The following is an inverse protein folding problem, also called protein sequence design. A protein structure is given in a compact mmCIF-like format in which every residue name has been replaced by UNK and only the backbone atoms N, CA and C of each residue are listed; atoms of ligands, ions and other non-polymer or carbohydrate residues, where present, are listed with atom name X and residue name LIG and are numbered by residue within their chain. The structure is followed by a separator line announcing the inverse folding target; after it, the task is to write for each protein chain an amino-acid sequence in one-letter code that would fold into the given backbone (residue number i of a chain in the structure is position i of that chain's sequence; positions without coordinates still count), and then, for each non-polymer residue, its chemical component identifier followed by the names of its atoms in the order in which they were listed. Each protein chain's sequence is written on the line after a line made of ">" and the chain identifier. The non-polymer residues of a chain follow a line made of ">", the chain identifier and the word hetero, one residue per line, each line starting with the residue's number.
data_IF_021767016859
#
_entry.id   IF_021767016859
#
_cell.length_a   1.000
_cell.length_b   1.000
_cell.length_c   1.000
_cell.angle_alpha   90.00
_cell.angle_beta   90.00
_cell.angle_gamma   90.00
#
_symmetry.space_group_name_H-M   'P 1'
#
loop_
_entity.id
_entity.type
_entity.pdbx_description
1 polymer ?
#
# COMPACT_ATOMS: atom_id res chain seq x y z
N UNK A 1 1.96 -14.24 -0.54
CA UNK A 1 1.48 -15.51 -0.84
C UNK A 1 0.03 -15.04 -2.06
N UNK A 2 -0.52 -14.19 -0.86
CA UNK A 2 -2.32 -14.08 -1.96
C UNK A 2 -1.95 -13.03 -2.86
N UNK A 3 -1.07 -12.29 -2.82
CA UNK A 3 -0.67 -11.47 -3.98
C UNK A 3 -0.69 -11.70 -5.61
N UNK A 4 0.22 -12.17 -5.53
CA UNK A 4 0.90 -13.67 -6.59
C UNK A 4 -0.64 -14.95 -7.00
N UNK A 5 -1.25 -15.14 -6.35
CA UNK A 5 -2.89 -15.84 -6.84
C UNK A 5 -3.84 -15.07 -6.92
N UNK A 6 -4.09 -14.11 -6.75
CA UNK A 6 -4.87 -13.35 -7.43
C UNK A 6 -4.41 -12.75 -8.76
N UNK A 7 -3.02 -12.22 -9.10
CA UNK A 7 -2.04 -12.09 -10.12
C UNK A 7 -2.72 -13.06 -11.34
N UNK A 8 -2.55 -14.11 -10.37
CA UNK A 8 -2.64 -15.17 -11.62
C UNK A 8 -4.01 -15.32 -11.99
N UNK A 9 -4.77 -15.55 -10.59
CA UNK A 9 -6.40 -15.51 -11.66
C UNK A 9 -6.74 -14.39 -12.28
N UNK A 10 -6.56 -13.29 -12.24
CA UNK A 10 -6.89 -11.91 -13.42
C UNK A 10 -5.95 -12.50 -14.81
N UNK A 11 -4.98 -13.00 -14.55
CA UNK A 11 -4.32 -13.30 -16.00
C UNK A 11 -4.61 -14.41 -16.38
N UNK A 12 -5.10 -15.32 -15.74
CA UNK A 12 -6.27 -16.33 -16.13
C UNK A 12 -7.49 -16.31 -16.82
N UNK A 13 -7.59 -15.17 -15.70
CA UNK A 13 -9.17 -14.76 -16.63
C UNK A 13 -9.58 -14.29 -17.95
N UNK A 14 -8.31 -13.14 -18.27
CA UNK A 14 -8.41 -12.66 -19.54
C UNK A 14 -7.82 -13.68 -20.63
N UNK A 15 -6.85 -14.76 -20.36
CA UNK A 15 -6.50 -15.73 -21.04
C UNK A 15 -7.97 -16.88 -21.49
N UNK A 16 -8.88 -17.07 -20.22
CA UNK A 16 -9.82 -17.85 -20.71
C UNK A 16 -11.04 -16.85 -21.13
N UNK A 17 -10.88 -15.68 -20.81
CA UNK A 17 -12.05 -14.82 -21.74
C UNK A 17 -11.76 -15.20 -23.20
N UNK A 18 -10.45 -14.46 -23.61
CA UNK A 18 -10.32 -14.84 -25.20
C UNK A 18 -10.43 -16.10 -25.59
N UNK A 19 -9.51 -17.33 -24.81
CA UNK A 19 -9.98 -18.65 -25.94
C UNK A 19 -11.78 -19.61 -25.38
N UNK A 20 -12.48 -18.85 -24.66
CA UNK A 20 -13.36 -19.17 -24.51
C UNK A 20 -14.75 -18.21 -25.55
N UNK A 21 -14.10 -16.89 -26.31
CA UNK A 21 -14.52 -15.92 -27.06
C UNK A 21 -14.10 -16.59 -28.73
N UNK A 22 -12.94 -17.12 -28.69
CA UNK A 22 -12.76 -18.12 -29.28
C UNK A 22 -13.47 -19.58 -30.00
N UNK A 23 -13.60 -20.22 -29.07
CA UNK A 23 -14.40 -21.42 -28.81
C UNK A 23 -16.32 -21.22 -28.92
N UNK A 24 -16.31 -20.16 -28.65
CA UNK A 24 -18.44 -20.04 -28.55
C UNK A 24 -18.51 -19.40 -30.19
N UNK A 25 -17.81 -19.09 -31.16
CA UNK A 25 -18.19 -19.03 -32.47
C UNK A 25 -18.27 -20.80 -33.11
N UNK A 26 -17.46 -21.21 -32.62
CA UNK A 26 -18.01 -23.02 -33.03
C UNK A 26 -19.08 -23.26 -32.47
N UNK A 27 -19.40 -23.42 -31.21
CA UNK A 27 -21.36 -23.68 -30.87
C UNK A 27 -22.06 -22.81 -31.33
N UNK A 28 -22.29 -21.70 -31.75
CA UNK A 28 -23.33 -20.57 -31.96
C UNK A 28 -23.79 -21.12 -33.78
N UNK A 29 -24.98 -21.32 -33.75
CA UNK A 29 -25.94 -21.69 -35.07
C UNK A 29 -25.86 -19.90 -35.70
N UNK A 30 -25.09 -20.38 -37.30
CA UNK A 30 -24.89 -19.58 -38.19
C UNK A 30 -26.13 -18.24 -37.74
N UNK A 31 -27.18 -18.52 -37.31
CA UNK A 31 -28.41 -17.35 -37.62
C UNK A 31 -28.37 -16.30 -36.23
N UNK A 32 -27.30 -16.58 -35.39
CA UNK A 32 -27.11 -15.75 -34.20
C UNK A 32 -25.84 -14.88 -34.42
N UNK A 33 -24.85 -15.34 -35.73
CA UNK A 33 -23.73 -15.03 -35.80
C UNK A 33 -23.63 -13.83 -37.11
N UNK A 34 -24.68 -12.79 -37.15
CA UNK A 34 -24.71 -12.04 -38.09
C UNK A 34 -23.97 -10.88 -38.19
N UNK A 35 -23.84 -9.94 -39.09
CA UNK A 35 -22.50 -8.95 -39.10
C UNK A 35 -23.49 -7.77 -38.15
N UNK A 36 -24.42 -7.60 -38.14
CA UNK A 36 -25.29 -6.89 -37.00
C UNK A 36 -25.19 -6.94 -35.39
N UNK A 37 -25.62 -8.66 -34.96
CA UNK A 37 -25.15 -8.79 -33.78
C UNK A 37 -23.93 -8.27 -33.50
N UNK A 38 -22.36 -8.81 -34.35
CA UNK A 38 -20.87 -8.74 -34.19
C UNK A 38 -20.70 -7.13 -33.93
N UNK A 39 -20.85 -6.35 -35.17
CA UNK A 39 -21.17 -4.59 -34.98
C UNK A 39 -21.40 -4.54 -33.12
N UNK A 40 -22.54 -4.50 -32.95
CA UNK A 40 -23.37 -4.61 -31.14
C UNK A 40 -22.23 -4.79 -30.44
N UNK A 41 -22.03 -6.19 -30.62
CA UNK A 41 -21.11 -6.66 -29.50
C UNK A 41 -20.03 -6.00 -29.31
N UNK A 42 -19.39 -5.24 -30.64
CA UNK A 42 -17.93 -4.86 -30.86
C UNK A 42 -18.29 -3.39 -30.22
N UNK A 43 -19.20 -3.03 -30.28
CA UNK A 43 -19.37 -1.29 -29.33
C UNK A 43 -19.94 -1.39 -28.15
N UNK A 44 -20.72 -2.88 -27.79
CA UNK A 44 -20.57 -2.91 -26.56
C UNK A 44 -19.44 -2.98 -25.53
N UNK A 45 -18.42 -3.84 -26.20
CA UNK A 45 -17.08 -4.50 -25.95
C UNK A 45 -16.02 -2.64 -25.97
N UNK A 46 -16.41 -2.22 -26.44
CA UNK A 46 -15.49 -0.94 -26.82
C UNK A 46 -15.68 0.08 -25.62
N UNK A 47 -17.13 -0.03 -25.47
CA UNK A 47 -17.66 0.84 -24.32
C UNK A 47 -17.34 0.23 -22.58
N UNK A 48 -17.28 -1.36 -22.61
CA UNK A 48 -17.00 -1.50 -21.10
C UNK A 48 -15.55 -1.69 -21.33
N UNK A 49 -14.79 -1.42 -22.58
CA UNK A 49 -13.19 -1.46 -22.29
C UNK A 49 -12.81 0.05 -21.79
N UNK A 50 -13.23 0.51 -21.96
CA UNK A 50 -13.25 2.13 -22.05
C UNK A 50 -13.27 2.82 -20.35
N UNK A 51 -14.72 2.08 -19.71
CA UNK A 51 -14.92 1.91 -18.54
C UNK A 51 -13.88 1.16 -17.55
N UNK A 52 -13.30 0.44 -18.36
CA UNK A 52 -12.50 -1.13 -17.22
C UNK A 52 -10.91 -0.09 -17.42
N UNK A 53 -10.96 1.05 -18.80
CA UNK A 53 -9.69 1.57 -18.38
C UNK A 53 -9.49 2.63 -17.35
N UNK A 54 -10.73 3.02 -17.26
CA UNK A 54 -10.91 4.20 -16.48
C UNK A 54 -10.88 3.90 -14.95
N UNK A 55 -11.44 2.80 -14.41
CA UNK A 55 -11.20 2.02 -13.49
C UNK A 55 -10.11 2.11 -12.96
N UNK A 56 -9.45 0.85 -13.92
CA UNK A 56 -8.35 0.69 -13.67
C UNK A 56 -7.37 1.73 -13.54
N UNK A 57 -7.43 3.00 -14.12
CA UNK A 57 -6.33 3.77 -14.03
C UNK A 57 -6.65 4.35 -12.79
N UNK A 58 -8.07 4.68 -11.99
CA UNK A 58 -8.25 5.16 -10.54
C UNK A 58 -7.48 4.25 -9.89
N UNK A 59 -7.44 2.82 -9.79
CA UNK A 59 -7.08 1.90 -8.71
C UNK A 59 -5.69 2.45 -8.51
N UNK A 60 -4.92 1.95 -10.04
CA UNK A 60 -3.53 2.51 -10.04
C UNK A 60 -3.23 3.94 -8.85
N UNK A 61 -3.88 5.04 -9.14
CA UNK A 61 -3.68 6.16 -8.88
C UNK A 61 -4.22 5.99 -7.33
N UNK A 62 -5.22 5.86 -6.90
CA UNK A 62 -5.28 5.13 -5.18
C UNK A 62 -4.02 4.49 -4.66
N UNK A 63 -3.78 3.19 -5.37
CA UNK A 63 -3.04 2.53 -4.77
C UNK A 63 -1.32 3.25 -4.40
N UNK A 64 -1.50 4.37 -5.13
CA UNK A 64 -0.15 4.97 -5.67
C UNK A 64 0.05 6.31 -4.57
N UNK A 65 -1.49 6.74 -4.46
CA UNK A 65 -1.49 7.95 -3.42
C UNK A 65 -1.46 7.00 -2.13
N UNK A 66 -1.70 5.76 -1.77
CA UNK A 66 -1.73 5.04 -0.71
C UNK A 66 0.35 4.77 -0.27
N UNK A 67 0.45 4.29 -1.12
CA UNK A 67 1.93 4.34 -0.97
C UNK A 67 2.76 5.64 -0.39
N UNK A 68 2.46 6.91 -0.97
CA UNK A 68 3.05 8.16 -1.23
C UNK A 68 2.76 8.57 0.29
N UNK A 69 1.32 8.49 0.74
CA UNK A 69 0.70 8.93 2.38
C UNK A 69 2.09 8.38 2.95
N UNK A 70 1.88 6.41 3.00
CA UNK A 70 2.92 5.82 3.90
C UNK A 70 4.21 6.50 4.19
N UNK A 71 4.70 7.03 2.94
CA UNK A 71 6.20 7.33 2.57
C UNK A 71 5.88 8.86 3.67
N UNK A 72 5.05 9.19 3.42
CA UNK A 72 5.10 10.94 3.71
C UNK A 72 4.84 10.80 5.43
N UNK A 73 4.19 9.57 6.00
CA UNK A 73 3.89 9.46 7.19
C UNK A 73 5.53 8.49 8.01
N UNK A 74 5.66 8.30 7.39
CA UNK A 74 7.13 7.19 7.98
C UNK A 74 8.27 8.66 8.22
N UNK A 75 7.97 9.60 6.83
CA UNK A 75 9.41 11.19 7.24
C UNK A 75 9.05 11.92 7.81
N UNK A 76 7.47 12.25 8.29
CA UNK A 76 6.91 13.04 9.10
C UNK A 76 7.19 12.38 11.00
N UNK A 77 7.44 11.52 10.50
CA UNK A 77 7.67 10.85 12.23
C UNK A 77 8.91 10.75 12.21
N UNK A 78 10.02 10.30 11.47
CA UNK A 78 11.24 10.88 11.65
C UNK A 78 11.61 12.16 11.87
N UNK A 79 10.82 12.82 11.44
CA UNK A 79 11.46 14.39 11.52
C UNK A 79 10.87 14.83 12.79
N UNK A 80 9.76 14.25 13.68
CA UNK A 80 9.67 14.70 14.91
C UNK A 80 10.36 13.94 15.67
N UNK A 81 11.04 12.39 15.46
CA UNK A 81 11.95 12.04 16.60
C UNK A 81 12.88 12.38 16.37
N UNK A 82 13.50 13.27 15.33
CA UNK A 82 15.08 13.82 14.99
C UNK A 82 14.65 15.30 16.21
N UNK A 83 13.38 15.68 16.20
CA UNK A 83 13.39 17.28 16.35
C UNK A 83 13.02 16.47 18.22
N UNK A 84 12.64 15.64 18.80
CA UNK A 84 12.45 15.29 20.01
C UNK A 84 13.52 15.27 20.49
N UNK A 85 15.04 14.39 19.92
CA UNK A 85 16.23 14.15 20.48
C UNK A 85 16.86 15.48 20.51
N UNK A 86 16.80 16.33 19.30
CA UNK A 86 17.22 18.04 19.64
C UNK A 86 17.05 18.67 20.95
N UNK A 87 16.05 18.51 20.88
CA UNK A 87 15.16 19.20 22.45
C UNK A 87 15.57 18.47 23.28
N UNK A 88 15.61 17.50 23.86
CA UNK A 88 15.97 16.45 24.92
C UNK A 88 17.51 16.61 25.18
N UNK A 89 18.40 16.69 23.97
CA UNK A 89 20.06 17.18 23.90
C UNK A 89 20.20 18.79 24.32
N UNK A 90 19.46 19.54 24.05
CA UNK A 90 19.64 20.65 24.35
C UNK A 90 19.29 21.47 25.85
N UNK A 91 18.25 20.13 26.34
CA UNK A 91 17.36 20.47 27.96
C UNK A 91 19.23 20.37 28.70
N UNK A 92 19.32 18.94 28.52
CA UNK A 92 21.02 18.81 29.18
C UNK A 92 21.19 17.11 29.48
N UNK A 93 22.04 16.78 30.53
CA UNK A 93 22.67 15.61 31.07
C UNK A 93 21.21 15.02 31.71
N UNK A 94 20.66 15.44 32.79
CA UNK A 94 19.13 15.12 33.39
C UNK A 94 18.43 14.33 32.18
N UNK A 95 18.02 15.14 30.59
CA UNK A 95 17.31 14.27 29.61
C UNK A 95 17.78 13.06 29.68
N UNK A 96 19.14 12.19 30.21
CA UNK A 96 19.58 11.52 29.33
C UNK A 96 19.03 9.93 29.37
N UNK A 97 18.00 9.78 30.61
CA UNK A 97 16.96 8.96 30.56
C UNK A 97 15.97 8.82 28.98
N UNK A 98 15.62 10.05 28.96
CA UNK A 98 14.40 9.94 28.03
C UNK A 98 14.85 10.25 26.72
N UNK A 99 16.21 10.28 26.22
CA UNK A 99 16.97 10.15 24.71
C UNK A 99 17.13 8.59 25.17
N UNK A 100 17.73 8.04 25.80
CA UNK A 100 17.65 6.29 26.01
C UNK A 100 16.52 5.92 25.53
N UNK A 101 15.65 6.15 26.14
CA UNK A 101 13.97 5.81 25.60
C UNK A 101 13.47 6.16 24.00
N UNK A 102 13.49 7.16 24.18
CA UNK A 102 13.42 7.36 22.61
C UNK A 102 14.73 6.50 21.26
N UNK A 103 15.54 6.46 22.17
CA UNK A 103 16.61 5.32 20.89
C UNK A 103 15.99 3.77 21.38
N UNK A 104 15.86 3.63 21.71
CA UNK A 104 14.81 2.25 22.17
C UNK A 104 13.79 1.89 21.41
N UNK A 105 12.89 3.20 21.76
CA UNK A 105 11.61 3.31 20.76
C UNK A 105 11.72 3.16 19.23
N UNK A 106 13.14 3.90 18.79
CA UNK A 106 13.40 4.12 17.54
C UNK A 106 13.53 3.22 17.10
N UNK A 107 14.59 2.52 17.34
CA UNK A 107 15.39 1.07 17.07
C UNK A 107 14.15 0.24 17.13
N UNK A 108 13.22 -0.06 18.02
CA UNK A 108 11.86 -1.19 17.89
C UNK A 108 10.86 -0.89 16.72
N UNK A 109 10.77 0.35 16.89
CA UNK A 109 9.99 0.87 15.68
C UNK A 109 10.52 0.72 14.41
N UNK A 110 12.52 0.87 13.69
CA UNK A 110 12.51 0.25 12.32
C UNK A 110 12.36 -1.09 12.41
N UNK A 111 12.89 -2.10 13.31
CA UNK A 111 12.59 -3.33 13.26
C UNK A 111 11.71 -4.68 13.00
N UNK A 112 10.41 -3.78 13.39
CA UNK A 112 9.15 -4.40 13.79
C UNK A 112 7.89 -4.19 12.47
N UNK A 113 7.95 -2.90 12.16
CA UNK A 113 7.64 -2.65 11.23
C UNK A 113 7.51 -2.90 9.70
N UNK A 114 8.94 -3.95 9.43
CA UNK A 114 9.32 -4.17 8.06
C UNK A 114 9.70 -5.84 7.71
N UNK A 115 9.59 -5.77 9.62
CA UNK A 115 9.66 -7.58 9.37
C UNK A 115 8.28 -8.47 9.55
N UNK A 116 7.30 -7.81 10.15
CA UNK A 116 6.27 -8.62 10.37
C UNK A 116 4.96 -8.45 9.45
N UNK A 117 4.21 -9.74 8.74
CA UNK A 117 3.58 -10.01 8.30
C UNK A 117 2.11 -9.40 9.42
N UNK A 118 0.88 -9.27 9.00
CA UNK A 118 -0.34 -8.08 9.19
C UNK A 118 -1.00 -8.38 10.49
N UNK A 119 -0.69 -9.61 11.02
CA UNK A 119 -1.29 -10.44 11.75
C UNK A 119 -0.88 -10.24 13.17
N UNK A 120 0.46 -9.45 13.58
CA UNK A 120 1.19 -9.77 14.63
C UNK A 120 1.35 -8.55 15.05
N UNK A 121 0.97 -7.35 14.42
CA UNK A 121 1.23 -6.10 14.49
C UNK A 121 0.31 -5.71 16.39
N UNK A 122 -0.82 -6.12 16.07
CA UNK A 122 -1.86 -5.81 17.76
C UNK A 122 -0.86 -6.34 18.80
N UNK A 123 -0.53 -7.26 18.54
CA UNK A 123 0.56 -7.97 20.19
C UNK A 123 1.76 -7.54 19.99
N UNK A 124 2.58 -7.06 18.94
CA UNK A 124 3.39 -6.28 19.14
C UNK A 124 3.55 -4.62 19.70
N UNK A 125 2.69 -4.45 19.09
CA UNK A 125 2.42 -2.35 19.44
C UNK A 125 2.01 -1.79 20.72
N UNK A 126 1.36 -2.92 21.34
CA UNK A 126 1.48 -2.69 22.96
C UNK A 126 2.75 -2.51 23.59
N UNK A 127 4.01 -3.22 23.46
CA UNK A 127 5.14 -2.71 24.03
C UNK A 127 5.76 -1.71 23.96
N UNK A 128 5.45 -1.69 22.49
CA UNK A 128 6.41 -0.35 22.12
C UNK A 128 5.51 1.28 22.23
N UNK A 129 4.21 0.89 22.47
CA UNK A 129 3.31 2.16 22.72
C UNK A 129 3.71 2.57 24.32
N UNK A 130 3.37 1.32 24.92
CA UNK A 130 4.45 1.51 26.65
C UNK A 130 5.58 2.04 26.78
N UNK A 131 6.47 2.19 25.54
CA UNK A 131 7.96 2.59 25.82
C UNK A 131 7.53 4.52 25.36
N UNK A 132 7.05 4.98 24.28
CA UNK A 132 6.66 6.07 24.16
C UNK A 132 5.53 6.77 26.03
N UNK A 133 4.77 6.08 26.07
CA UNK A 133 4.46 6.67 27.51
C UNK A 133 5.45 6.65 28.48
N UNK A 134 6.31 5.89 28.86
CA UNK A 134 7.84 5.71 29.16
C UNK A 134 8.21 7.34 29.61
N UNK A 135 8.72 7.29 27.82
CA UNK A 135 9.28 8.26 27.94
C UNK A 135 8.35 9.66 28.28
N UNK A 136 7.28 9.76 27.67
CA UNK A 136 6.37 10.91 28.11
C UNK A 136 6.24 10.74 30.04
N UNK A 137 6.20 9.84 30.39
CA UNK A 137 6.81 10.36 32.08
C UNK A 137 8.03 10.45 32.70
N UNK A 138 8.72 10.19 31.85
CA UNK A 138 9.96 10.54 32.25
C UNK A 138 10.65 11.79 31.70
N UNK A 139 9.83 12.68 30.61
CA UNK A 139 9.86 13.82 30.43
C UNK A 139 9.48 15.04 31.18
N UNK A 140 8.26 14.52 31.92
CA UNK A 140 7.41 14.79 32.90
C UNK A 140 8.00 15.13 34.58
N UNK A 141 8.80 13.99 34.32
CA UNK A 141 9.68 14.02 35.72
C UNK A 141 10.99 15.05 36.18
N UNK A 142 11.22 15.63 34.28
CA UNK A 142 12.03 16.50 34.41
C UNK A 142 12.07 17.83 35.27
N UNK A 143 13.42 18.49 35.97
CA UNK A 143 12.74 19.47 37.00
C UNK A 143 13.51 20.82 36.24
N UNK A 144 12.43 21.40 35.31
CA UNK A 144 13.21 22.60 34.96
C UNK A 144 13.65 23.59 35.78
N UNK A 145 14.90 24.20 35.58
CA UNK A 145 15.71 25.42 36.73
C UNK A 145 15.54 26.56 35.94
N UNK A 146 14.67 26.66 34.80
CA UNK A 146 14.68 27.64 33.63
C UNK A 146 13.50 27.75 32.95
N UNK A 147 13.11 29.03 32.23
CA UNK A 147 11.86 29.09 31.49
C UNK A 147 12.48 28.59 30.01
N UNK A 148 13.85 28.49 29.33
CA UNK A 148 13.73 27.53 28.38
C UNK A 148 13.95 26.12 28.75
N UNK A 149 14.32 25.55 29.94
CA UNK A 149 13.97 24.64 30.04
C UNK A 149 12.58 23.65 30.13
N UNK A 150 11.97 24.59 30.61
CA UNK A 150 10.10 24.82 30.72
C UNK A 150 9.86 24.51 29.22
N UNK A 151 10.14 25.32 28.48
CA UNK A 151 9.79 25.97 27.28
C UNK A 151 10.17 24.41 26.69
N UNK A 152 11.83 23.83 26.35
CA UNK A 152 11.86 22.43 26.22
C UNK A 152 10.70 21.40 26.41
N UNK A 153 11.10 21.18 27.76
CA UNK A 153 10.30 20.56 28.45
C UNK A 153 8.63 20.18 27.74
N UNK A 154 7.79 21.25 27.46
CA UNK A 154 6.89 20.93 27.21
C UNK A 154 6.97 20.61 25.14
N UNK A 155 7.68 21.52 24.84
CA UNK A 155 8.05 21.12 23.34
C UNK A 155 8.23 19.58 23.29
N UNK A 156 8.72 18.87 24.10
CA UNK A 156 8.98 17.19 23.65
C UNK A 156 7.87 16.73 24.00
N UNK A 157 7.39 16.84 25.22
CA UNK A 157 5.85 16.58 25.53
C UNK A 157 5.04 16.72 24.26
N UNK A 158 4.84 17.83 23.45
CA UNK A 158 4.12 18.03 22.43
C UNK A 158 4.26 17.08 21.27
N UNK A 159 5.82 16.98 20.90
CA UNK A 159 6.28 15.94 19.99
C UNK A 159 5.92 14.59 20.05
N UNK A 160 5.66 14.34 21.31
CA UNK A 160 5.76 12.68 22.15
C UNK A 160 3.86 12.77 21.99
N UNK A 161 3.14 13.17 22.39
CA UNK A 161 1.66 13.13 21.41
C UNK A 161 1.75 13.04 20.21
N UNK A 162 2.30 13.98 19.61
CA UNK A 162 2.18 13.74 18.10
C UNK A 162 2.81 12.56 17.08
N UNK A 163 3.93 12.31 18.04
CA UNK A 163 4.54 10.49 17.62
C UNK A 163 2.81 9.48 18.42
N UNK A 164 2.31 9.70 19.58
CA UNK A 164 1.30 8.97 19.09
C UNK A 164 0.30 9.15 18.37
N UNK A 165 -0.35 10.23 18.18
CA UNK A 165 -1.19 10.46 17.18
C UNK A 165 -1.11 10.00 15.70
N UNK A 166 0.34 10.24 15.30
CA UNK A 166 0.99 9.54 14.25
C UNK A 166 1.09 8.25 14.23
N UNK A 167 1.49 7.79 15.33
CA UNK A 167 1.42 5.62 15.19
C UNK A 167 -0.16 5.12 15.58
N UNK A 168 -1.54 5.94 15.55
CA UNK A 168 -2.32 5.50 15.79
C UNK A 168 -2.97 5.66 14.26
N UNK A 169 -2.98 6.72 14.36
CA UNK A 169 -3.34 7.26 12.35
C UNK A 169 -2.17 6.23 11.33
N UNK A 170 -1.41 5.44 11.81
CA UNK A 170 -0.67 4.68 10.52
C UNK A 170 -1.12 3.07 11.31
N UNK A 171 -1.81 2.99 12.02
CA UNK A 171 -2.64 1.78 12.84
C UNK A 171 -4.35 1.96 11.69
N UNK A 172 -4.26 2.89 12.24
CA UNK A 172 -5.90 2.97 11.44
C UNK A 172 -5.40 2.99 9.98
N UNK A 173 -4.95 3.59 9.17
CA UNK A 173 -4.62 3.58 7.93
C UNK A 173 -4.88 2.18 7.55
N UNK A 174 -4.07 1.03 8.44
CA UNK A 174 -4.35 -0.63 7.80
C UNK A 174 -5.80 -1.12 7.78
N UNK A 175 -6.58 -0.46 8.25
CA UNK A 175 -8.31 -0.83 8.44
C UNK A 175 -8.88 -1.02 7.01
N UNK A 176 -8.28 0.29 6.45
CA UNK A 176 -9.42 0.40 4.87
C UNK A 176 -9.00 -0.93 3.76
N UNK A 177 -9.05 -2.53 4.37
CA UNK A 177 -9.08 -2.92 3.56
C UNK A 177 -9.17 -2.20 1.59
N UNK A 178 -8.46 -3.22 0.57
CA UNK A 178 -8.71 -2.68 -0.54
C UNK A 178 -10.39 -3.50 -0.49
N UNK A 179 -11.08 -3.10 -1.66
CA UNK A 179 -12.22 -3.40 -1.45
C UNK A 179 -12.20 -4.83 -2.71
N UNK A 180 -12.00 -6.26 -2.23
CA UNK A 180 -11.86 -6.85 -3.20
C UNK A 180 -13.44 -7.41 -4.31
N UNK A 181 -14.14 -6.32 -4.07
CA UNK A 181 -15.16 -6.19 -4.35
C UNK A 181 -15.00 -5.31 -6.21
N UNK A 182 -13.66 -4.81 -6.16
CA UNK A 182 -13.21 -3.53 -6.96
C UNK A 182 -12.86 -4.35 -7.92
N UNK A 183 -11.82 -5.63 -7.61
CA UNK A 183 -11.11 -6.56 -8.77
C UNK A 183 -11.57 -7.37 -9.00
N UNK A 184 -13.07 -7.67 -8.44
CA UNK A 184 -13.71 -8.70 -9.06
C UNK A 184 -14.55 -8.37 -9.90
N UNK A 185 -15.02 -7.16 -9.27
CA UNK A 185 -15.78 -6.29 -10.78
C UNK A 185 -14.78 -6.24 -12.10
N UNK A 186 -13.73 -5.78 -12.03
CA UNK A 186 -12.76 -5.53 -13.28
C UNK A 186 -12.21 -6.51 -13.91
N UNK A 187 -12.10 -7.98 -13.29
CA UNK A 187 -11.73 -9.31 -13.53
C UNK A 187 -12.79 -9.26 -14.59
N UNK A 188 -14.14 -9.12 -13.94
CA UNK A 188 -14.97 -10.26 -14.44
C UNK A 188 -15.34 -8.93 -16.23
N UNK A 189 -15.15 -7.89 -15.51
CA UNK A 189 -14.93 -6.96 -17.12
C UNK A 189 -13.95 -7.08 -17.71
N UNK A 190 -12.88 -7.44 -17.51
CA UNK A 190 -11.95 -7.85 -18.54
C UNK A 190 -12.31 -9.33 -19.27
N UNK A 191 -12.89 -10.23 -18.53
CA UNK A 191 -12.99 -11.44 -19.09
C UNK A 191 -14.14 -11.23 -20.06
N UNK A 192 -14.93 -10.30 -20.11
CA UNK A 192 -15.83 -10.21 -21.50
C UNK A 192 -15.48 -9.65 -22.07
N UNK A 193 -14.46 -8.68 -21.94
CA UNK A 193 -14.02 -8.13 -23.17
C UNK A 193 -13.00 -8.67 -23.98
N UNK A 194 -12.50 -9.73 -23.31
CA UNK A 194 -11.67 -10.56 -24.40
C UNK A 194 -12.37 -11.48 -24.46
N UNK A 195 -13.56 -12.08 -24.16
CA UNK A 195 -14.18 -13.00 -24.63
C UNK A 195 -14.63 -12.19 -25.61
N UNK A 196 -15.31 -11.20 -25.63
CA UNK A 196 -15.61 -10.33 -26.88
C UNK A 196 -15.09 -10.21 -28.17
N UNK A 197 -13.34 -10.02 -28.16
CA UNK A 197 -12.65 -9.91 -29.08
C UNK A 197 -12.22 -11.13 -29.45
N UNK A 198 -12.26 -12.15 -28.42
CA UNK A 198 -12.31 -13.56 -28.91
C UNK A 198 -13.15 -14.18 -29.80
N UNK A 199 -14.77 -13.78 -29.91
CA UNK A 199 -15.56 -14.13 -30.75
C UNK A 199 -15.38 -13.60 -32.07
N UNK A 200 -14.68 -12.43 -32.26
CA UNK A 200 -14.71 -11.41 -33.51
C UNK A 200 -13.44 -12.19 -33.97
N UNK A 201 -12.44 -12.63 -33.18
CA UNK A 201 -10.57 -12.88 -33.86
C UNK A 201 -10.28 -13.66 -34.72
N UNK A 202 -9.82 -13.66 -35.98
CA UNK A 202 -9.38 -14.91 -36.39
C UNK A 202 -8.59 -16.03 -35.49
N UNK A 203 -8.70 -17.29 -35.54
CA UNK A 203 -7.72 -17.85 -34.97
C UNK A 203 -6.78 -18.14 -35.62
N UNK A 204 -5.92 -17.45 -35.32
CA UNK A 204 -4.49 -17.81 -35.66
C UNK A 204 -3.88 -17.62 -34.67
N UNK A 205 -2.10 -18.25 -34.62
CA UNK A 205 -1.32 -18.09 -33.49
C UNK A 205 -1.20 -16.08 -33.02
N UNK A 206 -1.27 -16.03 -33.82
CA UNK A 206 -0.69 -14.39 -33.57
C UNK A 206 -1.92 -13.53 -32.48
N UNK A 207 -3.19 -13.89 -33.08
CA UNK A 207 -4.30 -13.35 -32.12
C UNK A 207 -4.03 -13.97 -30.78
N UNK A 208 -3.95 -15.29 -30.73
CA UNK A 208 -3.52 -16.03 -29.09
C UNK A 208 -2.29 -15.31 -28.27
N UNK A 209 -1.01 -15.16 -29.41
CA UNK A 209 0.01 -14.51 -28.53
C UNK A 209 -0.29 -13.07 -28.42
N UNK A 210 -1.10 -11.97 -29.06
CA UNK A 210 -1.42 -11.12 -28.38
C UNK A 210 -2.58 -11.11 -27.20
N UNK A 211 -3.36 -11.92 -26.98
CA UNK A 211 -4.07 -12.16 -25.45
C UNK A 211 -3.29 -12.85 -24.65
N UNK A 212 -1.89 -13.52 -24.63
CA UNK A 212 -1.05 -13.50 -23.82
C UNK A 212 -0.31 -12.33 -23.31
N UNK A 213 0.36 -11.88 -23.98
CA UNK A 213 0.50 -10.06 -23.59
C UNK A 213 -0.03 -9.52 -23.11
N UNK A 214 -1.54 -9.31 -23.49
CA UNK A 214 -2.32 -8.69 -22.85
C UNK A 214 -2.82 -9.02 -21.57
N UNK A 215 -2.81 -10.69 -21.22
CA UNK A 215 -3.00 -11.13 -19.72
C UNK A 215 -1.50 -11.32 -19.00
N UNK A 216 -0.38 -10.91 -19.81
CA UNK A 216 0.57 -10.53 -18.99
C UNK A 216 0.84 -8.91 -18.33
N UNK A 217 0.64 -8.48 -19.39
CA UNK A 217 0.01 -6.96 -18.89
C UNK A 217 -0.94 -6.41 -17.83
N UNK A 218 -2.45 -6.93 -17.97
CA UNK A 218 -3.03 -6.63 -17.15
C UNK A 218 -2.98 -7.48 -15.46
N UNK A 219 -2.12 -8.76 -15.95
CA UNK A 219 -1.37 -9.05 -14.60
C UNK A 219 -0.12 -8.63 -13.65
N UNK A 220 0.52 -8.45 -14.43
CA UNK A 220 1.39 -7.22 -14.34
C UNK A 220 0.83 -5.75 -13.37
N UNK A 221 -0.21 -5.23 -14.13
CA UNK A 221 -0.51 -4.17 -13.40
C UNK A 221 -1.16 -4.17 -12.44
N UNK A 222 -2.08 -5.27 -12.54
CA UNK A 222 -3.12 -5.98 -11.04
C UNK A 222 -2.14 -5.81 -9.85
N UNK A 223 -0.63 -6.79 -10.24
CA UNK A 223 0.28 -7.58 -9.37
C UNK A 223 0.62 -5.58 -8.82
N UNK A 224 1.22 -4.80 -9.57
CA UNK A 224 1.86 -3.15 -8.68
C UNK A 224 0.47 -2.72 -7.73
N UNK A 225 -0.52 -3.08 -8.46
CA UNK A 225 -1.51 -2.33 -7.31
C UNK A 225 -1.78 -2.97 -5.91
N UNK A 226 -1.64 -4.34 -6.08
CA UNK A 226 -1.70 -4.96 -4.61
C UNK A 226 -0.45 -5.07 -3.85
N UNK A 227 0.64 -4.31 -4.66
CA UNK A 227 2.14 -4.71 -4.02
C UNK A 227 1.98 -3.20 -3.39
N UNK A 228 1.60 -1.72 -3.92
CA UNK A 228 1.74 -0.65 -3.48
C UNK A 228 0.39 -0.72 -2.24
N UNK A 229 -0.37 -1.80 -2.27
CA UNK A 229 -1.28 -1.80 -0.90
C UNK A 229 -0.34 -1.79 0.45
N UNK A 230 0.43 -2.91 0.63
CA UNK A 230 0.86 -3.33 1.30
C UNK A 230 2.24 -2.60 1.43
N UNK A 231 2.24 -1.63 1.34
CA UNK A 231 3.47 -0.54 1.53
C UNK A 231 4.61 -1.06 2.44
N UNK A 232 4.86 -1.73 3.24
CA UNK A 232 5.53 -1.96 4.37
C UNK A 232 6.03 -3.82 3.85
N UNK A 233 5.46 -4.41 2.94
CA UNK A 233 6.00 -5.86 3.07
C UNK A 233 6.25 -6.38 1.90
N UNK A 234 5.63 -5.60 0.84
CA UNK A 234 5.66 -5.93 -0.65
C UNK A 234 7.31 -5.99 -1.09
N UNK A 235 7.42 -6.01 -2.43
CA UNK A 235 8.62 -5.77 -2.86
C UNK A 235 8.29 -3.95 -3.40
N UNK A 236 7.70 -3.57 -3.53
CA UNK A 236 7.84 -2.42 -3.24
C UNK A 236 7.34 -1.24 -2.15
N UNK A 237 8.96 -1.40 -1.49
CA UNK A 237 8.58 -0.74 0.16
C UNK A 237 8.47 0.43 0.48
N UNK A 238 8.06 1.25 1.27
CA UNK A 238 8.13 2.67 1.78
C UNK A 238 9.95 2.50 2.77
N UNK A 239 10.50 3.67 2.08
CA UNK A 239 11.74 3.42 2.27
C UNK A 239 12.13 3.42 4.10
N UNK A 240 13.24 2.58 4.52
CA UNK A 240 13.48 2.73 6.02
C UNK A 240 14.80 3.71 6.15
N UNK A 241 15.05 4.23 5.56
CA UNK A 241 16.02 5.37 5.52
C UNK A 241 15.61 6.55 6.48
N UNK A 242 14.69 6.98 6.51
CA UNK A 242 14.67 8.34 7.13
C UNK A 242 14.37 7.69 8.71
N UNK A 243 14.14 6.50 8.76
CA UNK A 243 14.19 6.36 10.83
C UNK A 243 15.41 5.76 10.86
N UNK A 244 16.33 5.03 9.90
CA UNK A 244 17.61 5.15 10.07
C UNK A 244 18.58 5.70 9.93
N UNK A 245 18.06 6.97 9.53
CA UNK A 245 19.02 8.48 9.38
C UNK A 245 18.38 9.15 10.87
N UNK A 246 17.60 8.71 11.39
CA UNK A 246 17.12 9.51 12.90
C UNK A 246 17.69 8.26 13.99
N UNK A 247 17.93 7.72 13.68
CA UNK A 247 18.46 6.41 14.86
C UNK A 247 20.08 6.94 14.79
N UNK A 248 20.72 7.26 13.72
CA UNK A 248 21.62 7.59 13.75
C UNK A 248 22.39 9.27 14.17
N UNK A 249 21.45 9.99 14.02
CA UNK A 249 21.59 11.45 14.09
C UNK A 249 21.59 11.16 15.79
N UNK A 250 20.80 10.04 16.55
CA UNK A 250 20.48 9.85 17.83
C UNK A 250 21.44 9.55 18.71
N UNK A 251 22.12 8.39 17.73
CA UNK A 251 23.36 7.85 18.38
C UNK A 251 24.69 8.58 18.55
N UNK A 252 24.65 9.63 18.09
CA UNK A 252 25.86 10.93 18.17
C UNK A 252 25.54 11.69 19.40
#
# INVERSE_FOLDING_TARGET
>A
MLVAVFTAIISASVLAGGTVGLFLYLYLPARHVTKETRDVVHLATGMLSVLAALVLGLLIATAKDSLSSADRSVRDFSAVLVQAEQGLRVYGTEAAPARDLLRRYTRAAISQRWTQDDRDILEVAAPIGATLEQLRLTVLSLRPANDVQHWLQGQVLAQSDKLLSLRWQMLEQQDLPFQPVFVLLLTSWLFFIFAGFGFMAPRNAAVYAAFVVCAVAVGGAMFLIMEMETPFTGVVQVSRQPLTIALAHMER
#
